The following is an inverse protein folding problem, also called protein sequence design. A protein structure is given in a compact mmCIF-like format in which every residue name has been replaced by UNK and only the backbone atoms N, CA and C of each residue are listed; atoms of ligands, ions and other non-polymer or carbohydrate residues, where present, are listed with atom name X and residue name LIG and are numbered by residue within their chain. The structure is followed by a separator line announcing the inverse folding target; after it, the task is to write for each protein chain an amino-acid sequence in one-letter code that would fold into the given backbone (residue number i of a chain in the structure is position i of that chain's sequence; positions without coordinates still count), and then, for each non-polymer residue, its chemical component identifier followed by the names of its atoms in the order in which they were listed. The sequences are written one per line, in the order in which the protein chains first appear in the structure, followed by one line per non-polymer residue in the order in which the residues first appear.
data_IF_207833876643
#
_entry.id   IF_207833876643
#
_cell.length_a   1.000
_cell.length_b   1.000
_cell.length_c   1.000
_cell.angle_alpha   90.00
_cell.angle_beta   90.00
_cell.angle_gamma   90.00
#
_symmetry.space_group_name_H-M   'P 1'
#
loop_
_entity.id
_entity.type
_entity.pdbx_description
1 polymer ?
#
# COMPACT_ATOMS: atom_id res chain seq x y z
N UNK A 1 -62.91 -16.42 -19.64
CA UNK A 1 -62.89 -15.54 -19.92
C UNK A 1 -62.32 -14.24 -18.49
N UNK A 2 -62.50 -14.74 -17.65
CA UNK A 2 -62.65 -13.35 -16.37
C UNK A 2 -60.76 -14.08 -15.85
N UNK A 3 -60.64 -15.13 -15.52
CA UNK A 3 -59.32 -15.54 -15.02
C UNK A 3 -58.42 -15.51 -15.95
N UNK A 4 -58.72 -15.73 -17.37
CA UNK A 4 -57.20 -14.79 -18.44
C UNK A 4 -57.11 -13.33 -18.25
N UNK A 5 -58.04 -12.54 -18.39
CA UNK A 5 -57.83 -11.23 -18.22
C UNK A 5 -57.21 -10.40 -16.74
N UNK A 6 -57.83 -11.45 -16.25
CA UNK A 6 -57.00 -11.01 -14.66
C UNK A 6 -55.31 -11.66 -14.57
N UNK A 7 -55.11 -12.22 -15.53
CA UNK A 7 -53.34 -13.20 -15.44
C UNK A 7 -52.84 -12.06 -16.62
N UNK A 8 -53.53 -11.70 -17.75
CA UNK A 8 -52.51 -11.00 -18.65
C UNK A 8 -52.75 -9.65 -17.63
N UNK A 9 -53.35 -9.14 -16.92
CA UNK A 9 -53.10 -7.51 -16.15
C UNK A 9 -52.02 -8.16 -15.18
N UNK A 10 -52.12 -9.19 -14.69
CA UNK A 10 -50.89 -9.64 -13.68
C UNK A 10 -49.39 -9.35 -14.71
N UNK A 11 -49.37 -10.16 -15.72
CA UNK A 11 -48.25 -10.10 -16.90
C UNK A 11 -47.63 -8.49 -16.99
N UNK A 12 -48.98 -8.16 -17.74
CA UNK A 12 -48.59 -6.27 -18.04
C UNK A 12 -47.67 -6.13 -16.70
N UNK A 13 -48.24 -5.74 -15.59
CA UNK A 13 -47.84 -5.12 -14.41
C UNK A 13 -46.45 -5.17 -14.15
N UNK A 14 -46.29 -6.54 -14.15
CA UNK A 14 -44.75 -7.39 -14.10
C UNK A 14 -43.88 -6.94 -15.20
N UNK A 15 -44.23 -6.60 -16.13
CA UNK A 15 -43.28 -6.71 -18.04
C UNK A 15 -43.11 -4.97 -17.16
N UNK A 16 -44.09 -4.30 -16.73
CA UNK A 16 -43.90 -2.73 -16.51
C UNK A 16 -42.90 -2.21 -15.19
N UNK A 17 -42.89 -3.39 -14.07
CA UNK A 17 -41.79 -3.53 -13.46
C UNK A 17 -40.78 -3.75 -13.44
N UNK A 18 -40.38 -4.59 -14.36
CA UNK A 18 -38.94 -5.16 -15.02
C UNK A 18 -38.57 -4.37 -15.92
N UNK A 19 -39.19 -3.73 -16.43
CA UNK A 19 -38.66 -2.91 -17.89
C UNK A 19 -38.55 -1.23 -16.82
N UNK A 20 -39.18 -1.01 -15.81
CA UNK A 20 -38.71 0.25 -15.30
C UNK A 20 -37.46 -0.15 -13.99
N UNK A 21 -37.05 -1.46 -13.89
CA UNK A 21 -35.87 -1.75 -13.36
C UNK A 21 -34.76 -1.61 -13.99
N UNK A 22 -35.15 -2.58 -15.44
CA UNK A 22 -33.99 -2.48 -16.56
C UNK A 22 -33.54 -0.59 -16.83
N UNK A 23 -34.10 0.16 -17.25
CA UNK A 23 -34.26 1.29 -17.12
C UNK A 23 -33.11 2.20 -16.03
N UNK A 24 -33.66 1.83 -14.81
CA UNK A 24 -33.03 2.14 -13.97
C UNK A 24 -31.44 1.78 -13.83
N UNK A 25 -30.78 0.48 -14.11
CA UNK A 25 -30.09 -0.32 -14.43
C UNK A 25 -29.14 0.22 -15.65
N UNK A 26 -29.74 0.32 -16.64
CA UNK A 26 -29.18 0.81 -17.95
C UNK A 26 -28.52 2.64 -18.08
N UNK A 27 -29.57 3.31 -17.17
CA UNK A 27 -28.72 4.46 -16.70
C UNK A 27 -28.36 4.92 -15.96
N UNK A 28 -28.37 4.02 -15.05
CA UNK A 28 -27.39 4.23 -13.61
C UNK A 28 -25.87 4.90 -14.05
N UNK A 29 -25.33 5.48 -13.78
CA UNK A 29 -24.46 5.98 -13.87
C UNK A 29 -23.10 4.60 -13.24
N UNK A 30 -22.14 4.41 -14.41
CA UNK A 30 -21.16 3.67 -13.84
C UNK A 30 -20.63 3.51 -12.67
N UNK A 31 -20.41 4.39 -12.02
CA UNK A 31 -20.05 4.27 -10.88
C UNK A 31 -20.64 2.94 -10.22
N UNK A 32 -22.29 3.03 -10.29
CA UNK A 32 -23.34 2.26 -9.42
C UNK A 32 -23.39 0.82 -10.16
N UNK A 33 -22.86 0.67 -11.51
CA UNK A 33 -22.96 -0.55 -11.77
C UNK A 33 -21.80 -1.26 -11.57
N UNK A 34 -20.53 -0.65 -11.09
CA UNK A 34 -19.27 -1.06 -10.65
C UNK A 34 -19.75 -1.50 -9.49
N UNK A 35 -20.36 -0.58 -8.57
CA UNK A 35 -20.61 -1.11 -7.05
C UNK A 35 -21.54 -2.56 -6.94
N UNK A 36 -22.71 -2.64 -7.87
CA UNK A 36 -23.45 -3.66 -7.85
C UNK A 36 -22.69 -4.47 -8.35
N UNK A 37 -22.09 -4.80 -9.24
CA UNK A 37 -21.15 -5.87 -9.39
C UNK A 37 -19.98 -5.99 -8.52
N UNK A 38 -19.86 -5.43 -7.66
CA UNK A 38 -19.04 -5.64 -6.47
C UNK A 38 -19.57 -6.04 -5.75
N UNK A 39 -20.70 -5.65 -4.91
CA UNK A 39 -21.95 -6.49 -4.28
C UNK A 39 -22.08 -8.03 -4.75
N UNK A 40 -22.81 -8.18 -5.88
CA UNK A 40 -23.47 -9.28 -6.55
C UNK A 40 -22.31 -10.62 -6.62
N UNK A 41 -21.24 -10.26 -7.17
CA UNK A 41 -19.51 -10.71 -7.28
C UNK A 41 -19.38 -11.18 -6.11
N UNK A 42 -19.40 -10.86 -4.60
CA UNK A 42 -18.09 -10.77 -3.82
C UNK A 42 -16.78 -10.02 -3.87
N UNK A 43 -16.93 -9.50 -4.83
CA UNK A 43 -15.00 -8.96 -5.48
C UNK A 43 -14.51 -7.83 -4.56
N UNK A 44 -13.62 -8.09 -3.99
CA UNK A 44 -13.01 -6.74 -3.17
C UNK A 44 -12.79 -5.88 -3.87
N UNK A 45 -13.39 -4.18 -3.66
CA UNK A 45 -12.73 -2.47 -4.41
C UNK A 45 -11.43 -3.24 -4.93
N UNK A 46 -11.41 -2.18 -5.93
CA UNK A 46 -10.39 -2.33 -6.79
C UNK A 46 -9.40 -1.36 -5.26
N UNK A 47 -9.71 -0.73 -4.79
CA UNK A 47 -8.99 0.22 -4.20
C UNK A 47 -8.06 -1.08 -2.42
N UNK A 48 -9.06 -1.38 -2.39
CA UNK A 48 -8.44 -2.80 -1.30
C UNK A 48 -7.21 -3.83 -1.82
N UNK A 49 -7.75 -4.07 -3.09
CA UNK A 49 -6.79 -4.96 -3.87
C UNK A 49 -5.34 -4.36 -4.43
N UNK A 50 -5.73 -2.62 -4.45
CA UNK A 50 -4.18 -2.12 -5.06
C UNK A 50 -3.33 -1.88 -3.67
N UNK A 51 -4.05 -1.22 -2.76
CA UNK A 51 -3.80 -1.42 -1.56
C UNK A 51 -2.97 -2.86 -1.07
N UNK A 52 -3.63 -4.04 -1.16
CA UNK A 52 -3.25 -5.66 -0.74
C UNK A 52 -1.86 -5.70 -1.80
N UNK A 53 -1.64 -5.23 -3.20
CA UNK A 53 -0.72 -5.44 -4.18
C UNK A 53 0.60 -4.93 -3.17
N UNK A 54 -0.03 -3.46 -3.29
CA UNK A 54 1.20 -2.35 -2.70
C UNK A 54 1.99 -3.00 -1.72
N UNK A 55 1.04 -3.59 -0.39
CA UNK A 55 1.86 -3.86 0.50
C UNK A 55 2.57 -5.47 0.76
N UNK A 56 1.91 -5.86 -0.72
CA UNK A 56 2.57 -7.41 -0.91
C UNK A 56 4.07 -7.06 -1.58
N UNK A 57 4.08 -6.15 -2.34
CA UNK A 57 5.31 -5.46 -3.11
C UNK A 57 6.51 -4.77 -2.03
N UNK A 58 5.99 -3.99 -0.96
CA UNK A 58 6.56 -3.51 0.30
C UNK A 58 7.10 -4.38 0.73
N UNK A 59 6.67 -5.24 1.39
CA UNK A 59 7.13 -6.59 2.14
C UNK A 59 8.22 -7.64 1.23
N UNK A 60 7.81 -7.68 -0.05
CA UNK A 60 8.95 -8.45 -0.64
C UNK A 60 10.05 -7.39 -0.95
N UNK A 61 9.90 -6.13 -1.12
CA UNK A 61 11.35 -5.12 -1.53
C UNK A 61 12.12 -5.13 0.35
N UNK A 62 11.35 -5.46 1.28
CA UNK A 62 11.95 -5.05 2.34
C UNK A 62 12.45 -6.19 2.67
N UNK A 63 12.21 -7.72 2.44
CA UNK A 63 13.00 -9.12 2.49
C UNK A 63 14.14 -9.41 1.36
N UNK A 64 14.10 -8.38 0.74
CA UNK A 64 15.65 -8.69 -0.21
C UNK A 64 16.78 -8.17 0.51
N UNK A 65 18.04 -9.41 0.61
CA UNK A 65 19.21 -9.42 1.17
C UNK A 65 19.87 -7.89 0.43
N UNK A 66 19.21 -7.28 -0.69
CA UNK A 66 20.46 -5.93 -1.05
C UNK A 66 19.47 -4.88 -0.77
N UNK A 67 20.52 -4.17 -0.11
CA UNK A 67 20.08 -2.70 0.34
C UNK A 67 19.70 -1.82 -0.99
N UNK A 68 18.85 -1.39 -0.96
CA UNK A 68 18.58 0.18 -1.64
C UNK A 68 17.89 1.35 -1.21
N UNK A 69 18.04 2.24 -1.93
CA UNK A 69 17.91 3.82 -1.62
C UNK A 69 16.15 3.40 -1.03
N UNK A 70 15.30 2.41 -1.68
CA UNK A 70 13.74 2.43 -2.24
C UNK A 70 13.32 1.71 -1.18
N UNK A 71 14.56 0.82 -0.60
CA UNK A 71 14.29 -0.60 0.39
C UNK A 71 13.94 0.43 1.93
N UNK A 72 15.57 1.42 1.73
CA UNK A 72 16.00 2.38 3.15
C UNK A 72 14.57 3.08 3.46
N UNK A 73 14.35 4.07 1.91
CA UNK A 73 13.14 5.35 2.18
C UNK A 73 11.55 5.03 1.69
N UNK A 74 11.60 3.40 2.15
CA UNK A 74 9.96 3.05 2.25
C UNK A 74 10.01 2.44 4.16
N UNK A 75 11.52 2.26 4.41
CA UNK A 75 11.49 1.96 5.75
C UNK A 75 11.45 3.05 6.75
N UNK A 76 12.07 4.34 7.13
CA UNK A 76 11.55 5.70 6.66
C UNK A 76 10.37 6.34 6.48
N UNK A 77 9.53 5.90 5.80
CA UNK A 77 8.45 6.62 5.81
C UNK A 77 7.33 5.30 6.87
N UNK A 78 7.28 4.37 6.75
CA UNK A 78 7.08 3.67 7.88
C UNK A 78 6.87 4.26 8.99
N UNK A 79 8.22 4.20 9.57
CA UNK A 79 8.35 5.07 11.07
C UNK A 79 8.09 6.55 11.11
N UNK A 80 7.62 7.20 9.90
CA UNK A 80 7.89 8.65 9.90
C UNK A 80 6.78 8.88 10.86
N UNK A 81 6.39 10.04 11.62
CA UNK A 81 5.36 10.80 11.95
C UNK A 81 5.03 11.42 10.85
N UNK A 82 3.22 10.88 10.89
CA UNK A 82 1.89 11.39 9.83
C UNK A 82 1.94 12.57 10.15
N UNK A 83 2.19 13.28 11.10
CA UNK A 83 1.59 14.31 11.77
C UNK A 83 2.36 15.86 10.97
N UNK A 84 3.75 15.69 10.67
CA UNK A 84 4.60 16.08 10.20
C UNK A 84 4.83 16.39 8.93
N UNK A 85 4.37 15.54 8.15
CA UNK A 85 5.03 14.80 6.48
C UNK A 85 3.68 14.40 5.91
N UNK A 86 2.86 15.91 5.16
CA UNK A 86 2.31 15.52 4.55
C UNK A 86 1.78 15.13 3.15
N UNK A 87 3.02 15.34 2.62
CA UNK A 87 3.04 15.17 1.23
C UNK A 87 2.78 13.78 0.43
N UNK A 88 2.33 13.64 -0.36
CA UNK A 88 1.95 12.30 -1.02
C UNK A 88 2.70 11.77 -1.78
N UNK A 89 3.63 11.22 -1.17
CA UNK A 89 4.82 10.11 -2.17
C UNK A 89 4.54 9.10 -1.84
N UNK A 90 5.35 8.02 -3.50
CA UNK A 90 4.62 6.70 -3.70
C UNK A 90 5.19 6.16 -2.75
N UNK A 91 6.44 6.10 -2.07
CA UNK A 91 6.73 5.59 -0.34
C UNK A 91 6.01 5.77 0.70
N UNK A 92 5.16 6.72 0.59
CA UNK A 92 4.31 7.24 1.74
C UNK A 92 2.92 6.43 1.33
N UNK A 93 2.29 6.47 0.18
CA UNK A 93 1.38 5.39 -0.01
C UNK A 93 1.51 3.80 0.19
N UNK A 94 3.00 3.74 0.00
CA UNK A 94 3.17 2.36 0.26
C UNK A 94 3.27 2.32 1.71
N UNK A 95 3.46 2.90 2.33
CA UNK A 95 3.87 3.15 4.35
C UNK A 95 2.38 3.04 4.67
N UNK A 96 1.44 3.79 3.82
CA UNK A 96 -0.07 3.93 4.33
C UNK A 96 -0.74 2.20 4.07
N UNK A 97 -0.43 2.12 2.74
CA UNK A 97 -1.06 0.57 3.16
C UNK A 97 -0.50 -0.64 3.44
N UNK A 98 0.92 -0.62 3.94
CA UNK A 98 1.43 -1.04 4.89
C UNK A 98 0.32 -0.93 6.41
N UNK A 99 0.38 -0.25 6.81
CA UNK A 99 -0.16 0.36 8.29
C UNK A 99 -1.90 0.09 8.20
N UNK A 100 -2.75 0.40 7.15
CA UNK A 100 -4.21 -0.02 6.92
C UNK A 100 -3.87 -1.80 6.82
N UNK A 101 -2.99 -2.31 6.57
CA UNK A 101 -2.88 -4.16 6.44
C UNK A 101 -2.33 -4.33 7.95
N UNK A 102 -2.70 -3.70 8.43
CA UNK A 102 -1.78 -3.82 10.59
C UNK A 102 -0.65 -4.67 9.82
N UNK A 103 0.46 -4.46 8.94
CA UNK A 103 1.72 -5.27 8.63
C UNK A 103 2.96 -4.57 8.67
N UNK A 104 3.02 -3.35 9.84
CA UNK A 104 4.10 -2.46 10.03
C UNK A 104 5.09 -3.42 11.26
N UNK A 105 4.58 -4.00 11.74
CA UNK A 105 5.30 -4.81 13.06
C UNK A 105 6.17 -6.19 12.10
N UNK A 106 5.42 -7.04 11.18
CA UNK A 106 5.73 -7.84 10.69
C UNK A 106 7.08 -7.52 9.91
N UNK A 107 6.72 -5.78 9.31
CA UNK A 107 8.17 -5.36 8.42
C UNK A 107 8.95 -5.16 9.51
N UNK A 108 8.71 -4.52 10.19
CA UNK A 108 9.62 -3.82 11.47
C UNK A 108 10.71 -5.02 11.90
N UNK A 109 10.21 -5.85 12.38
CA UNK A 109 11.17 -7.45 12.65
C UNK A 109 12.04 -8.16 12.17
N UNK A 110 11.71 -7.72 10.48
CA UNK A 110 12.20 -8.47 9.72
C UNK A 110 13.43 -7.29 8.91
N UNK A 111 13.25 -5.86 8.77
CA UNK A 111 13.54 -4.94 8.19
C UNK A 111 14.38 -4.63 8.77
N UNK A 112 14.66 -4.80 10.38
CA UNK A 112 15.77 -3.43 11.07
C UNK A 112 16.55 -4.71 11.97
N UNK A 113 18.09 -4.67 11.14
CA UNK A 113 18.33 -5.10 12.56
C UNK A 113 18.39 -4.37 13.88
N UNK A 114 18.18 -5.00 14.62
CA UNK A 114 18.23 -4.43 16.17
C UNK A 114 20.22 -3.61 16.33
N UNK A 115 19.69 -1.93 16.74
CA UNK A 115 20.54 -1.26 17.31
C UNK A 115 21.16 -2.10 17.91
N UNK A 116 22.95 -2.38 17.63
CA UNK A 116 24.23 -2.71 18.60
C UNK A 116 23.68 -2.34 19.97
N UNK A 117 23.72 -2.39 21.03
CA UNK A 117 24.05 -2.02 22.36
C UNK A 117 24.79 -0.48 22.64
N UNK A 118 26.05 -0.90 21.65
CA UNK A 118 27.17 -0.29 21.55
C UNK A 118 27.19 1.05 20.65
N UNK A 119 26.14 1.03 20.03
CA UNK A 119 25.31 2.53 19.12
C UNK A 119 25.11 3.45 19.79
N UNK A 120 25.75 4.38 20.05
CA UNK A 120 25.82 6.10 20.27
C UNK A 120 25.67 6.82 19.32
N UNK A 121 24.35 7.46 19.43
CA UNK A 121 24.62 8.71 18.50
C UNK A 121 25.59 9.92 18.55
N UNK A 122 26.03 10.56 17.76
CA UNK A 122 27.29 11.30 18.43
C UNK A 122 26.18 12.37 18.21
N UNK A 123 26.57 13.28 18.81
CA UNK A 123 25.81 14.49 18.98
C UNK A 123 25.99 15.47 17.98
N UNK A 124 24.85 16.18 17.27
CA UNK A 124 24.89 16.91 16.53
C UNK A 124 26.26 17.91 15.88
N UNK A 125 26.89 18.44 17.53
CA UNK A 125 27.71 19.03 17.72
C UNK A 125 29.03 18.50 18.05
N UNK A 126 28.90 16.88 17.96
CA UNK A 126 30.56 16.41 17.95
C UNK A 126 31.24 16.20 16.41
N UNK A 127 32.51 16.81 16.26
CA UNK A 127 33.21 16.34 15.43
C UNK A 127 33.48 15.09 15.09
N UNK A 128 33.06 14.37 13.97
CA UNK A 128 33.38 13.22 13.97
C UNK A 128 34.96 13.06 13.62
N UNK A 129 35.38 11.73 13.90
CA UNK A 129 36.61 11.60 13.85
C UNK A 129 37.59 11.81 11.88
N UNK A 130 38.25 12.20 11.85
CA UNK A 130 38.61 12.15 10.56
C UNK A 130 39.59 11.56 10.99
N UNK A 131 39.48 9.94 10.19
CA UNK A 131 40.33 9.59 10.56
C UNK A 131 41.19 9.42 9.02
N UNK A 132 42.12 10.18 9.25
CA UNK A 132 43.49 10.35 7.90
C UNK A 132 43.77 9.09 7.52
N UNK A 133 43.75 8.01 6.96
CA UNK A 133 44.14 7.12 6.69
C UNK A 133 45.88 7.38 5.94
N UNK A 134 46.67 7.58 6.64
CA UNK A 134 48.24 7.88 6.38
C UNK A 134 48.43 6.47 5.49
N UNK A 135 48.50 6.32 4.29
CA UNK A 135 49.19 5.28 3.41
C UNK A 135 50.57 5.52 3.91
N UNK A 136 51.20 4.84 4.51
CA UNK A 136 52.58 4.88 4.64
C UNK A 136 53.12 4.49 3.09
N UNK A 137 53.30 5.30 2.77
CA UNK A 137 54.28 4.89 1.89
C UNK A 137 55.53 4.56 2.29
N UNK A 138 55.56 3.11 2.03
CA UNK A 138 56.90 2.46 2.43
C UNK A 138 58.06 2.78 2.14
N UNK A 139 58.98 3.98 2.91
CA UNK A 139 60.44 3.96 3.08
C UNK A 139 61.11 2.56 2.61
N UNK A 140 61.28 2.55 1.39
CA UNK A 140 62.66 1.75 0.78
C UNK A 140 64.10 2.11 1.22
N UNK A 141 64.50 2.01 2.22
CA UNK A 141 66.02 2.01 2.73
C UNK A 141 66.51 0.39 2.75
N UNK A 142 67.66 0.26 2.90
CA UNK A 142 68.88 -1.25 2.36
C UNK A 142 68.21 -1.92 1.14
N UNK A 143 69.74 -1.96 0.25
CA UNK A 143 71.13 -1.95 0.45
C UNK A 143 71.75 -1.81 -1.03
#
# INVERSE_FOLDING_TARGET
TMRHRLLTHCLSGIGLAQNNAIRVIVKAPTWTKIENLHMETGLTSLQTRAERLTACFATKLITRARESDVKNGLLRAVNLNRDVFNKKTRLLCAADAVSRLKLKDTILSKGLDTMSPDFSTPAPWESLPTVFNILQTGTRKAD
#
